data_IF_122264434507
#
_entry.id   IF_122264434507
#
_cell.length_a   1.000
_cell.length_b   1.000
_cell.length_c   1.000
_cell.angle_alpha   90.00
_cell.angle_beta   90.00
_cell.angle_gamma   90.00
#
_symmetry.space_group_name_H-M   'P 1'
#
loop_
_entity.id
_entity.type
_entity.pdbx_description
1 polymer ?
#
# COMPACT_ATOMS: atom_id res chain seq x y z
N UNK A 1 10.66 69.80 -24.76
CA UNK A 1 9.80 70.08 -24.17
C UNK A 1 9.22 68.66 -24.02
N UNK A 2 9.18 67.67 -23.38
CA UNK A 2 7.59 67.23 -21.99
C UNK A 2 7.43 66.30 -22.41
N UNK A 3 7.26 65.29 -22.44
CA UNK A 3 6.71 64.22 -21.40
C UNK A 3 5.27 63.99 -21.79
N UNK A 4 4.83 62.57 -21.68
CA UNK A 4 4.36 61.76 -20.59
C UNK A 4 4.58 60.02 -21.20
N UNK A 5 5.46 59.06 -20.03
CA UNK A 5 4.93 58.12 -19.73
C UNK A 5 3.57 57.54 -19.13
N UNK A 6 3.15 56.29 -19.69
CA UNK A 6 1.95 55.39 -19.04
C UNK A 6 2.56 54.35 -19.01
N UNK A 7 3.58 53.39 -17.75
CA UNK A 7 3.72 52.34 -17.59
C UNK A 7 2.36 51.33 -17.30
N UNK A 8 1.70 50.30 -17.80
CA UNK A 8 1.23 49.25 -17.37
C UNK A 8 1.50 48.03 -16.68
N UNK A 9 1.67 48.42 -14.95
CA UNK A 9 2.33 47.36 -14.55
C UNK A 9 1.24 46.02 -14.51
N UNK A 10 2.10 44.56 -15.40
CA UNK A 10 0.75 43.78 -15.05
C UNK A 10 1.36 43.07 -13.86
N UNK A 11 0.71 42.94 -12.60
CA UNK A 11 0.78 42.22 -11.50
C UNK A 11 0.57 41.07 -11.74
N UNK A 12 1.31 40.21 -11.89
CA UNK A 12 1.10 38.24 -12.08
C UNK A 12 1.47 37.73 -11.12
N UNK A 13 -0.31 37.96 -10.07
CA UNK A 13 -0.51 37.37 -9.32
C UNK A 13 -0.18 35.87 -9.35
N UNK A 14 0.90 35.43 -8.62
CA UNK A 14 1.33 34.14 -8.27
C UNK A 14 0.09 33.37 -7.02
N UNK A 15 -0.56 32.94 -7.92
CA UNK A 15 -1.65 32.11 -7.08
C UNK A 15 -0.81 30.95 -6.84
N UNK A 16 -0.62 31.05 -4.98
CA UNK A 16 -0.47 29.49 -4.39
C UNK A 16 -0.71 28.43 -4.20
N UNK A 17 -0.44 27.80 -6.02
CA UNK A 17 -1.10 26.33 -5.32
C UNK A 17 -0.55 25.47 -4.67
N UNK A 18 -1.28 25.12 -3.40
CA UNK A 18 -1.00 24.12 -2.84
C UNK A 18 -0.66 22.76 -3.96
N UNK A 19 0.79 22.59 -3.53
CA UNK A 19 0.81 21.30 -4.96
C UNK A 19 0.31 20.08 -4.08
N UNK A 20 -0.05 19.21 -5.12
CA UNK A 20 -0.54 17.76 -5.15
C UNK A 20 0.98 16.98 -4.71
N UNK A 21 1.92 17.53 -5.22
CA UNK A 21 3.52 17.26 -5.50
C UNK A 21 4.09 16.88 -3.55
N UNK A 22 3.44 17.58 -2.39
CA UNK A 22 3.55 17.66 -1.48
C UNK A 22 3.52 16.06 -0.59
N UNK A 23 2.32 15.83 -0.74
CA UNK A 23 1.41 14.65 -0.36
C UNK A 23 2.09 13.64 -0.95
N UNK A 24 2.64 13.41 -2.27
CA UNK A 24 3.06 12.61 -3.10
C UNK A 24 4.37 12.30 -2.60
N UNK A 25 5.30 13.60 -2.13
CA UNK A 25 6.34 13.49 -1.24
C UNK A 25 6.71 12.23 -0.07
N UNK A 26 5.62 12.80 0.84
CA UNK A 26 5.77 12.39 2.21
C UNK A 26 4.90 10.69 2.01
N UNK A 27 4.31 10.60 1.36
CA UNK A 27 3.79 8.88 1.68
C UNK A 27 4.68 8.34 0.44
N UNK A 28 5.54 8.80 -0.17
CA UNK A 28 6.82 7.81 -0.57
C UNK A 28 7.96 8.10 0.34
N UNK A 29 7.84 8.84 1.00
CA UNK A 29 9.16 9.07 2.24
C UNK A 29 8.72 7.85 3.16
N UNK A 30 7.44 8.11 3.48
CA UNK A 30 6.79 6.87 5.25
C UNK A 30 6.92 5.21 4.14
N UNK A 31 6.44 5.46 2.72
CA UNK A 31 7.17 3.80 2.10
C UNK A 31 8.64 3.37 2.10
N UNK A 32 9.62 4.08 2.11
CA UNK A 32 10.78 3.89 2.02
C UNK A 32 11.58 3.37 3.22
N UNK A 33 10.82 4.31 4.67
CA UNK A 33 11.21 4.03 5.47
C UNK A 33 10.93 2.99 6.41
N UNK A 34 9.53 2.64 5.97
CA UNK A 34 9.08 1.06 6.50
C UNK A 34 9.77 0.14 5.93
N UNK A 35 9.91 0.55 4.76
CA UNK A 35 10.67 -1.23 4.61
C UNK A 35 11.72 -0.74 4.67
N UNK A 36 12.60 0.51 4.70
CA UNK A 36 14.42 0.01 5.54
C UNK A 36 14.07 -0.77 6.68
N UNK A 37 13.40 -0.05 7.49
CA UNK A 37 13.16 -0.57 8.92
C UNK A 37 12.41 -2.18 9.02
N UNK A 38 11.99 -2.92 7.91
CA UNK A 38 10.90 -3.94 8.08
C UNK A 38 12.02 -5.20 7.95
N UNK A 39 12.16 -5.90 8.62
CA UNK A 39 13.08 -7.47 8.32
C UNK A 39 12.18 -8.35 7.33
N UNK A 40 12.85 -8.59 6.52
CA UNK A 40 12.43 -9.60 5.25
C UNK A 40 12.14 -10.65 6.17
N UNK A 41 11.02 -11.56 5.99
CA UNK A 41 10.57 -12.86 6.44
C UNK A 41 10.38 -13.95 5.26
N UNK A 42 10.67 -15.19 5.41
CA UNK A 42 10.41 -16.61 4.82
C UNK A 42 8.89 -17.33 5.62
N UNK A 43 8.19 -17.19 4.19
CA UNK A 43 6.80 -17.54 4.17
C UNK A 43 6.71 -18.42 3.12
N UNK A 44 6.24 -19.85 3.28
CA UNK A 44 5.72 -20.78 2.57
C UNK A 44 4.29 -20.60 2.61
N UNK A 45 3.91 -20.46 0.99
CA UNK A 45 2.39 -20.02 0.99
C UNK A 45 2.12 -20.48 -0.59
N UNK A 46 0.60 -20.26 -0.71
CA UNK A 46 0.14 -21.53 -2.28
C UNK A 46 0.16 -19.96 -3.22
N UNK A 47 0.25 -20.15 -4.18
CA UNK A 47 -0.39 -19.18 -5.44
C UNK A 47 -1.90 -19.55 -5.19
N UNK A 48 -2.63 -18.18 -4.76
CA UNK A 48 -3.91 -18.52 -5.24
C UNK A 48 -4.19 -17.48 -6.09
N UNK A 49 -3.89 -16.29 -6.42
CA UNK A 49 -4.10 -15.47 -8.11
C UNK A 49 -2.54 -14.90 -8.71
N UNK A 50 -2.69 -14.71 -9.79
CA UNK A 50 -1.26 -14.16 -10.17
C UNK A 50 -2.10 -12.90 -10.99
N UNK A 51 -1.97 -11.25 -10.81
CA UNK A 51 -1.59 -10.09 -11.92
C UNK A 51 -0.36 -9.90 -12.28
N UNK A 52 -0.10 -10.22 -13.74
CA UNK A 52 0.36 -9.65 -14.52
C UNK A 52 1.06 -8.63 -14.94
N UNK A 53 -0.26 -7.77 -14.93
CA UNK A 53 -0.35 -6.46 -15.31
C UNK A 53 0.26 -5.22 -14.37
N UNK A 54 -0.07 -5.89 -12.95
CA UNK A 54 0.37 -5.29 -11.51
C UNK A 54 1.86 -5.88 -11.10
N UNK A 55 2.47 -6.94 -11.77
CA UNK A 55 3.57 -7.79 -11.32
C UNK A 55 3.41 -8.06 -10.20
N UNK A 56 2.27 -8.77 -9.32
CA UNK A 56 1.77 -9.18 -8.38
C UNK A 56 1.20 -10.41 -8.05
N UNK A 57 1.59 -11.34 -6.97
CA UNK A 57 0.73 -12.35 -6.23
C UNK A 57 0.01 -12.54 -5.24
N UNK A 58 -1.34 -13.50 -5.21
CA UNK A 58 -2.09 -13.43 -3.89
C UNK A 58 -1.59 -14.63 -3.95
N UNK A 59 -1.09 -14.53 -2.30
CA UNK A 59 -0.14 -15.52 -1.62
C UNK A 59 -1.46 -15.72 -0.27
N UNK A 60 -1.72 -17.49 -0.65
CA UNK A 60 -2.19 -18.02 0.33
C UNK A 60 -1.71 -18.41 1.74
N UNK A 61 -1.40 -18.30 2.78
CA UNK A 61 -0.70 -18.58 4.08
C UNK A 61 -0.83 -20.08 4.35
N UNK A 62 0.08 -20.63 5.50
CA UNK A 62 -0.50 -21.70 5.88
C UNK A 62 -1.77 -21.45 6.80
N UNK A 63 -1.84 -20.61 7.64
CA UNK A 63 -2.87 -20.10 8.49
C UNK A 63 -4.31 -19.77 7.82
N UNK A 64 -4.23 -19.89 6.34
CA UNK A 64 -5.45 -19.12 5.87
C UNK A 64 -5.17 -17.75 5.77
N UNK A 65 -4.15 -17.21 6.42
CA UNK A 65 -4.85 -15.81 5.56
C UNK A 65 -4.07 -15.13 4.82
N UNK A 66 -4.40 -14.44 3.63
CA UNK A 66 -3.99 -14.09 2.23
C UNK A 66 -3.08 -12.90 2.61
N UNK A 67 -1.88 -12.65 1.52
CA UNK A 67 -1.47 -11.68 1.19
C UNK A 67 -1.44 -11.13 -0.19
N UNK A 68 -1.50 -10.00 -0.57
CA UNK A 68 -0.83 -9.69 -2.08
C UNK A 68 0.43 -9.08 -1.87
N UNK A 69 1.46 -9.77 -2.54
CA UNK A 69 2.53 -9.33 -2.81
C UNK A 69 2.97 -8.79 -4.47
N UNK A 70 3.89 -7.43 -4.29
CA UNK A 70 4.06 -6.78 -5.39
C UNK A 70 5.25 -7.55 -5.32
N UNK A 71 5.96 -8.44 -6.49
CA UNK A 71 6.95 -9.39 -7.04
C UNK A 71 7.74 -8.15 -7.55
N UNK A 72 9.26 -7.83 -7.11
CA UNK A 72 10.46 -7.21 -8.14
C UNK A 72 11.00 -7.65 -8.95
N UNK A 73 11.47 -6.58 -10.13
CA UNK A 73 11.99 -7.27 -11.41
C UNK A 73 12.50 -7.77 -11.44
N UNK A 74 14.34 -8.33 -10.36
CA UNK A 74 14.87 -9.00 -9.92
C UNK A 74 14.25 -10.57 -9.97
N UNK A 75 12.97 -10.27 -9.49
CA UNK A 75 12.56 -12.13 -9.90
C UNK A 75 12.00 -12.47 -11.13
N UNK A 76 13.03 -13.33 -11.99
CA UNK A 76 12.85 -13.59 -13.14
C UNK A 76 12.10 -14.59 -13.54
N UNK A 77 11.86 -15.63 -12.51
CA UNK A 77 10.94 -16.49 -12.35
C UNK A 77 9.59 -16.32 -12.26
N UNK A 78 8.92 -15.08 -12.43
CA UNK A 78 7.66 -14.62 -11.72
C UNK A 78 6.85 -15.02 -12.96
N UNK A 79 6.69 -15.21 -14.63
CA UNK A 79 6.38 -15.27 -15.73
C UNK A 79 6.31 -16.78 -15.76
N UNK A 80 7.12 -17.61 -14.80
CA UNK A 80 7.01 -19.49 -14.51
C UNK A 80 6.02 -19.42 -13.56
N UNK A 81 5.55 -18.58 -12.87
CA UNK A 81 4.61 -19.41 -11.72
C UNK A 81 3.28 -19.13 -12.28
N UNK A 82 2.74 -20.20 -11.45
CA UNK A 82 1.02 -20.95 -11.87
C UNK A 82 0.19 -20.37 -10.51
N UNK A 83 -0.98 -20.74 -10.26
CA UNK A 83 -2.00 -20.62 -9.90
C UNK A 83 -2.03 -21.89 -9.13
N UNK A 84 -2.27 -22.09 -8.01
CA UNK A 84 -1.79 -23.47 -7.14
C UNK A 84 -0.11 -24.22 -6.88
N UNK A 85 0.36 -23.23 -6.97
CA UNK A 85 2.17 -23.81 -6.81
C UNK A 85 2.16 -23.62 -5.28
N UNK A 86 3.06 -23.80 -4.59
CA UNK A 86 3.84 -23.73 -3.55
C UNK A 86 4.46 -22.87 -3.36
N UNK A 87 5.24 -21.73 -3.18
CA UNK A 87 6.45 -21.41 -2.95
C UNK A 87 6.64 -20.94 -1.55
N UNK A 88 8.48 -20.69 -1.30
CA UNK A 88 8.59 -20.04 -0.36
C UNK A 88 9.41 -18.90 -0.87
N UNK A 89 9.04 -17.51 -0.16
CA UNK A 89 8.56 -15.93 -0.83
C UNK A 89 9.42 -15.73 0.42
N UNK A 90 10.65 -14.89 0.09
CA UNK A 90 11.52 -13.69 0.63
C UNK A 90 10.76 -12.91 0.47
N UNK A 91 10.35 -12.02 1.29
CA UNK A 91 8.89 -10.97 1.45
C UNK A 91 8.84 -9.92 2.50
N UNK A 92 8.67 -8.24 2.81
CA UNK A 92 8.08 -7.94 3.81
C UNK A 92 6.97 -7.66 3.55
N UNK A 93 6.67 -7.46 4.57
CA UNK A 93 4.77 -7.80 5.18
C UNK A 93 4.24 -6.61 4.57
N UNK A 94 2.94 -6.57 4.44
CA UNK A 94 1.86 -5.01 3.82
C UNK A 94 1.97 -4.30 5.33
N UNK A 95 2.25 -3.54 5.58
CA UNK A 95 2.71 -2.58 7.16
C UNK A 95 1.43 -1.61 6.77
N UNK A 96 0.38 -2.13 7.86
CA UNK A 96 -1.00 -0.79 7.51
C UNK A 96 -0.13 0.89 8.48
N UNK A 97 0.09 1.54 8.23
CA UNK A 97 0.81 3.03 8.30
C UNK A 97 -0.22 4.17 9.07
N UNK A 98 -1.58 3.63 8.74
CA UNK A 98 -2.15 5.00 8.77
C UNK A 98 -3.58 4.04 8.90
N UNK A 99 -4.48 4.25 10.10
CA UNK A 99 -5.92 3.79 10.24
C UNK A 99 -7.17 4.71 11.11
N UNK A 100 -7.64 5.63 10.57
CA UNK A 100 -8.94 6.57 11.06
C UNK A 100 -10.32 5.58 10.75
N UNK A 101 -11.55 6.03 11.62
CA UNK A 101 -12.50 5.54 11.54
C UNK A 101 -12.69 6.92 10.68
N UNK A 102 -13.66 6.18 9.42
CA UNK A 102 -14.39 7.00 8.46
C UNK A 102 -15.80 7.65 9.63
N UNK A 103 -15.52 8.97 9.46
CA UNK A 103 -17.08 9.54 10.27
C UNK A 103 -17.64 9.93 8.55
N UNK A 104 -19.19 8.87 8.19
CA UNK A 104 -19.68 8.97 7.72
C UNK A 104 -20.50 8.04 7.25
N UNK A 105 -20.52 6.58 7.85
CA UNK A 105 -21.87 5.49 7.82
C UNK A 105 -22.95 5.92 7.06
N UNK A 106 -23.38 6.25 6.12
CA UNK A 106 -24.44 6.79 5.98
C UNK A 106 -24.32 7.06 4.49
N UNK A 107 -23.52 8.11 3.43
CA UNK A 107 -23.92 8.66 2.53
C UNK A 107 -22.89 8.64 1.68
N UNK A 108 -22.84 7.37 0.42
CA UNK A 108 -22.45 7.43 -0.45
C UNK A 108 -21.28 7.58 -0.87
N UNK A 109 -20.15 7.39 0.12
CA UNK A 109 -18.61 7.50 -0.71
C UNK A 109 -18.47 6.02 -0.67
N UNK A 110 -18.73 5.70 -1.73
CA UNK A 110 -18.17 4.48 -2.40
C UNK A 110 -17.68 5.34 -3.62
N UNK A 111 -17.66 6.51 -3.61
CA UNK A 111 -17.24 7.30 -5.07
C UNK A 111 -15.64 7.95 -4.67
N UNK A 112 -14.53 7.05 -4.88
CA UNK A 112 -13.47 7.70 -6.07
C UNK A 112 -12.15 8.28 -4.55
N UNK A 113 -11.79 7.70 -3.78
CA UNK A 113 -10.52 7.96 -3.05
C UNK A 113 -8.66 6.57 -3.05
N UNK A 114 -9.45 5.93 -4.01
CA UNK A 114 -7.96 5.54 -4.51
C UNK A 114 -6.74 6.92 -4.32
N UNK A 115 -5.96 7.32 -3.57
CA UNK A 115 -5.31 7.99 -3.87
C UNK A 115 -3.87 6.78 -3.87
N UNK A 116 -3.77 6.10 -4.77
CA UNK A 116 -2.17 5.73 -5.07
C UNK A 116 -1.29 6.61 -5.75
N UNK A 117 -0.07 6.46 -4.58
CA UNK A 117 1.28 6.91 -5.11
C UNK A 117 2.40 5.82 -5.10
N UNK A 118 3.04 6.11 -6.09
CA UNK A 118 4.42 4.75 -6.53
C UNK A 118 5.44 5.71 -6.47
N UNK A 119 6.20 5.47 -5.76
CA UNK A 119 7.66 5.48 -5.64
C UNK A 119 8.49 3.80 -5.37
N UNK A 120 9.29 3.78 -6.04
CA UNK A 120 10.24 2.52 -5.63
C UNK A 120 10.63 2.45 -4.60
N UNK A 121 10.94 1.93 -4.00
CA UNK A 121 11.56 1.26 -2.14
C UNK A 121 13.41 0.77 -2.98
N UNK A 122 14.00 1.47 -2.08
CA UNK A 122 15.20 0.83 -2.40
C UNK A 122 15.70 -0.68 -1.98
N UNK A 123 16.48 -1.14 -2.41
CA UNK A 123 17.33 -2.31 -1.98
C UNK A 123 16.75 -3.77 -2.26
N UNK A 124 16.10 -3.60 -3.64
CA UNK A 124 15.06 -4.86 -4.23
C UNK A 124 13.97 -4.61 -4.13
N UNK A 125 13.39 -4.23 -3.55
CA UNK A 125 11.77 -3.83 -2.76
C UNK A 125 11.48 -3.04 -3.92
N UNK A 126 12.03 -2.81 -4.87
CA UNK A 126 11.70 -1.14 -6.14
C UNK A 126 9.69 -1.47 -6.13
N UNK A 127 9.19 -2.46 -6.28
CA UNK A 127 7.88 -2.65 -6.44
C UNK A 127 7.14 -2.26 -5.03
N UNK A 128 7.83 -1.78 -4.34
CA UNK A 128 6.32 -1.33 -2.67
C UNK A 128 5.81 -0.17 -2.77
N UNK A 129 4.80 0.13 -2.34
CA UNK A 129 4.11 1.21 -3.62
C UNK A 129 3.08 1.81 -1.84
N UNK A 130 3.21 2.85 -1.62
CA UNK A 130 2.06 2.97 -0.04
C UNK A 130 0.35 3.70 -0.81
N UNK A 131 -0.72 2.94 -0.14
CA UNK A 131 -1.73 3.16 -0.54
C UNK A 131 -2.98 4.00 0.37
N UNK A 132 -3.64 4.94 -0.02
CA UNK A 132 -4.65 5.09 1.19
C UNK A 132 -6.02 4.63 1.00
N UNK A 133 -6.62 3.73 0.89
CA UNK A 133 -7.96 3.29 1.01
C UNK A 133 -8.81 3.11 1.86
N UNK A 134 -10.83 3.40 1.58
CA UNK A 134 -11.25 3.47 2.42
C UNK A 134 -11.83 1.56 2.31
N UNK A 135 -11.83 1.44 3.41
CA UNK A 135 -12.14 0.16 3.78
C UNK A 135 -12.99 -1.11 4.80
N UNK A 136 -13.45 -1.85 4.90
CA UNK A 136 -14.41 -2.48 6.19
C UNK A 136 -13.64 -3.31 6.89
N UNK A 137 -13.76 -3.00 8.40
CA UNK A 137 -12.50 -4.19 9.17
C UNK A 137 -13.42 -5.39 9.12
N UNK A 138 -12.63 -6.26 9.08
CA UNK A 138 -13.53 -8.10 9.06
C UNK A 138 -12.82 -8.45 10.23
N UNK A 139 -11.97 -8.44 10.80
CA UNK A 139 -11.27 -9.26 11.85
C UNK A 139 -9.73 -8.66 12.66
N UNK A 140 -9.61 -8.04 13.64
CA UNK A 140 -8.26 -7.47 14.35
C UNK A 140 -8.00 -8.74 15.34
N UNK A 141 -6.56 -9.15 14.97
CA UNK A 141 -5.92 -9.32 16.74
C UNK A 141 -4.79 -8.61 16.74
N UNK A 142 -5.11 -8.07 18.07
CA UNK A 142 -4.60 -7.61 18.68
C UNK A 142 -2.94 -7.73 19.48
N UNK A 143 -3.02 -9.18 19.43
CA UNK A 143 -1.95 -9.55 20.42
C UNK A 143 -0.72 -9.35 18.83
N UNK A 144 -0.69 -10.38 17.91
CA UNK A 144 -0.21 -10.42 16.93
C UNK A 144 -0.37 -8.97 15.44
N UNK A 145 -1.15 -8.35 15.46
CA UNK A 145 -1.42 -6.75 15.26
C UNK A 145 -1.57 -7.16 14.23
N UNK A 146 -2.21 -7.76 13.88
CA UNK A 146 -3.19 -8.11 12.33
C UNK A 146 -4.43 -7.71 12.44
N UNK A 147 -5.10 -7.06 11.09
CA UNK A 147 -6.07 -6.42 10.98
C UNK A 147 -6.45 -7.00 9.65
N UNK A 148 -7.28 -7.89 9.14
CA UNK A 148 -8.49 -7.97 8.10
C UNK A 148 -8.90 -7.11 7.84
N UNK A 149 -8.82 -6.24 6.50
CA UNK A 149 -9.60 -5.50 5.65
C UNK A 149 -10.31 -5.65 4.49
N UNK A 150 -11.29 -5.22 4.25
CA UNK A 150 -11.84 -5.50 3.08
C UNK A 150 -12.25 -4.46 2.17
N UNK A 151 -11.23 -4.42 1.38
CA UNK A 151 -11.26 -2.42 0.24
C UNK A 151 -12.28 -2.94 -0.79
N UNK A 152 -12.59 -2.28 -1.30
CA UNK A 152 -13.57 -2.44 -2.77
C UNK A 152 -13.34 -3.75 -4.24
N UNK A 153 -12.21 -3.92 -4.18
CA UNK A 153 -12.00 -5.40 -4.58
C UNK A 153 -11.30 -6.05 -4.03
N UNK A 154 -10.93 -6.36 -3.10
CA UNK A 154 -9.78 -7.47 -2.55
C UNK A 154 -9.93 -7.25 -1.09
N UNK A 155 -9.41 -8.47 -0.05
CA UNK A 155 -9.75 -8.56 1.52
C UNK A 155 -8.30 -8.74 1.18
N UNK A 156 -7.45 -8.39 2.56
CA UNK A 156 -6.43 -8.74 2.85
C UNK A 156 -5.57 -8.26 4.21
N UNK A 157 -4.62 -9.32 5.07
CA UNK A 157 -4.11 -8.67 5.80
C UNK A 157 -3.41 -8.36 6.29
N UNK A 158 -3.05 -7.20 6.73
CA UNK A 158 -2.22 -6.23 7.30
C UNK A 158 -1.63 -6.49 8.41
N UNK A 159 -0.25 -6.37 8.68
CA UNK A 159 0.33 -6.35 9.97
C UNK A 159 0.40 -4.20 10.29
N UNK A 160 0.09 -4.46 11.60
CA UNK A 160 -0.26 -2.79 11.88
C UNK A 160 1.23 -2.07 12.31
N UNK A 161 1.80 -1.06 12.08
CA UNK A 161 3.10 -0.58 12.80
C UNK A 161 2.79 -0.31 13.81
N UNK A 162 4.38 0.13 14.57
CA UNK A 162 4.02 0.08 15.71
C UNK A 162 3.42 1.73 16.61
N UNK A 163 3.30 2.11 15.65
CA UNK A 163 2.61 3.41 16.22
C UNK A 163 0.97 3.87 15.99
N UNK A 164 0.70 2.53 15.09
CA UNK A 164 -0.85 2.86 14.57
C UNK A 164 -1.24 1.91 15.90
N UNK A 165 -2.98 3.08 16.36
CA UNK A 165 -3.52 2.28 17.34
C UNK A 165 -4.46 1.54 17.14
N UNK A 166 -4.92 0.34 17.35
CA UNK A 166 -5.84 -0.68 17.25
C UNK A 166 -7.07 -0.03 18.49
N UNK A 167 -6.76 0.44 19.20
CA UNK A 167 -7.60 -0.14 20.65
C UNK A 167 -9.11 0.63 20.35
N UNK A 168 -9.52 0.99 19.65
CA UNK A 168 -10.40 1.80 19.42
C UNK A 168 -11.39 1.43 18.21
N UNK A 169 -10.58 0.60 17.25
CA UNK A 169 -11.25 0.03 16.09
C UNK A 169 -12.08 -1.44 16.47
N UNK A 170 -13.01 -1.15 16.24
CA UNK A 170 -13.81 -2.50 15.84
C UNK A 170 -13.95 -3.36 14.65
N UNK A 171 -14.37 -4.51 14.76
CA UNK A 171 -15.20 -5.63 13.50
C UNK A 171 -16.26 -5.03 12.69
N UNK A 172 -16.62 -4.27 11.71
CA UNK A 172 -17.03 -3.89 11.26
C UNK A 172 -17.11 -2.40 10.98
N UNK A 173 -16.36 -1.65 11.47
CA UNK A 173 -15.55 -0.11 11.00
C UNK A 173 -15.51 -0.15 9.62
N UNK A 174 -16.42 0.93 9.28
CA UNK A 174 -15.59 2.03 8.07
C UNK A 174 -14.23 2.41 8.41
N UNK A 175 -12.96 2.26 7.44
CA UNK A 175 -11.90 3.23 8.15
C UNK A 175 -11.60 3.56 6.66
N UNK A 176 -10.45 4.76 7.18
CA UNK A 176 -9.66 4.70 5.93
C UNK A 176 -8.37 4.62 6.27
N UNK A 177 -7.45 3.89 5.68
CA UNK A 177 -6.28 3.08 6.10
C UNK A 177 -5.33 3.66 4.81
N UNK A 178 -4.10 3.87 5.17
CA UNK A 178 -3.05 4.04 4.43
C UNK A 178 -1.97 2.70 5.28
N UNK A 179 -1.57 2.02 3.55
CA UNK A 179 -0.72 0.71 4.24
C UNK A 179 0.37 1.23 3.27
N UNK A 180 1.46 0.55 3.31
CA UNK A 180 2.50 -0.07 2.48
C UNK A 180 2.31 -1.58 1.59
N UNK A 181 2.48 -1.80 0.62
CA UNK A 181 2.13 -2.62 -0.02
C UNK A 181 3.45 -3.75 0.52
N UNK A 182 3.27 -4.87 0.14
CA UNK A 182 3.91 -6.14 0.82
C UNK A 182 5.10 -6.34 -0.44
N UNK A 183 5.91 -6.64 -0.16
CA UNK A 183 6.82 -6.77 -1.72
C UNK A 183 8.05 -7.54 -1.51
N UNK A 184 7.93 -8.80 -2.56
CA UNK A 184 8.93 -10.01 -2.85
C UNK A 184 10.11 -9.92 -3.34
N UNK A 185 11.10 -10.57 -2.69
CA UNK A 185 12.57 -10.06 -3.70
C UNK A 185 12.69 -11.41 -4.08
N UNK A 186 12.39 -12.40 -3.94
CA UNK A 186 12.65 -13.88 -4.22
C UNK A 186 11.36 -14.80 -4.11
N UNK A 187 10.94 -15.51 -5.16
CA UNK A 187 10.12 -16.29 -5.27
C UNK A 187 10.85 -17.85 -5.55
N UNK A 188 10.59 -18.93 -4.80
CA UNK A 188 10.94 -20.15 -5.37
C UNK A 188 9.93 -21.21 -5.38
N UNK A 189 9.67 -22.02 -6.68
CA UNK A 189 8.57 -22.87 -6.01
C UNK A 189 9.27 -24.17 -5.02
N UNK A 190 8.14 -24.72 -4.59
CA UNK A 190 8.61 -25.83 -3.07
C UNK A 190 8.12 -26.84 -3.74
N UNK A 191 8.89 -27.90 -4.31
CA UNK A 191 8.86 -28.91 -4.87
C UNK A 191 8.86 -29.57 -6.19
N UNK A 192 10.09 -29.17 -7.20
CA UNK A 192 10.61 -29.56 -8.38
C UNK A 192 11.42 -30.57 -8.02
#
# INVERSE_FOLDING_TARGET
MRTATLAAAWVVAVAAAASPARAQDDMASTAQAVLSAAQPVHMTAEIVAIDAGNRSLTLKGPHGDVAIVLVGQQVAAFDQLKIGDRVDVLYKNALLTKVDKASGAGKGIRERADRQSYRPASGGYEAARQTEVFATVLKIDRKQRLVTLRGAYQTQTFEAAPDVDLRDMKVGDTVHAAFVSAAAVQVTPVGQ
#
